data_IF_027093850653
#
_entry.id   IF_027093850653
#
_cell.length_a   1.000
_cell.length_b   1.000
_cell.length_c   1.000
_cell.angle_alpha   90.00
_cell.angle_beta   90.00
_cell.angle_gamma   90.00
#
_symmetry.space_group_name_H-M   'P 1'
#
loop_
_entity.id
_entity.type
_entity.pdbx_description
1 polymer ?
#
# COMPACT_ATOMS: atom_id res chain seq x y z
N UNK A 1 -24.02 1.01 -45.60
CA UNK A 1 -22.70 1.38 -45.27
C UNK A 1 -21.72 0.96 -44.43
N UNK A 2 -21.31 0.32 -43.87
CA UNK A 2 -20.44 -0.41 -43.08
C UNK A 2 -19.62 0.15 -42.12
N UNK A 3 -19.52 -0.15 -40.83
CA UNK A 3 -19.13 1.42 -40.02
C UNK A 3 -18.04 0.65 -39.55
N UNK A 4 -16.59 0.78 -39.90
CA UNK A 4 -15.35 -0.21 -38.78
C UNK A 4 -15.24 0.40 -37.76
N UNK A 5 -15.08 0.14 -36.82
CA UNK A 5 -14.52 0.56 -35.70
C UNK A 5 -13.14 0.21 -35.57
N UNK A 6 -12.57 1.18 -35.39
CA UNK A 6 -11.18 0.67 -35.19
C UNK A 6 -10.71 -0.08 -33.73
N UNK A 7 -9.73 -0.92 -33.44
CA UNK A 7 -9.69 -1.44 -32.41
C UNK A 7 -9.36 -0.26 -31.19
N UNK A 8 -10.05 -0.31 -29.90
CA UNK A 8 -9.32 0.75 -29.15
C UNK A 8 -8.41 0.35 -28.68
N UNK A 9 -7.56 0.55 -28.68
CA UNK A 9 -6.09 0.26 -27.64
C UNK A 9 -6.13 0.78 -26.81
N UNK A 10 -6.70 -0.74 -25.39
CA UNK A 10 -6.90 -0.65 -23.98
C UNK A 10 -5.37 -0.07 -23.58
N UNK A 11 -5.46 1.82 -23.69
CA UNK A 11 -4.19 1.70 -22.06
C UNK A 11 -4.11 1.03 -21.44
N UNK A 12 -2.82 -0.02 -21.38
CA UNK A 12 -2.04 -0.50 -20.09
C UNK A 12 -2.71 0.41 -18.62
N UNK A 13 -3.54 -0.20 -17.76
CA UNK A 13 -3.01 0.66 -16.60
C UNK A 13 -1.60 0.22 -16.25
N UNK A 14 -1.06 1.94 -15.81
CA UNK A 14 -0.29 2.09 -15.37
C UNK A 14 0.47 0.95 -14.23
N UNK A 15 1.63 0.56 -14.17
CA UNK A 15 1.92 -0.32 -12.65
C UNK A 15 1.21 0.33 -11.79
N UNK A 16 0.76 -0.35 -10.20
CA UNK A 16 0.77 0.66 -9.18
C UNK A 16 2.42 0.60 -8.60
N UNK A 17 2.22 1.56 -8.14
CA UNK A 17 3.71 1.52 -7.51
C UNK A 17 3.60 0.52 -6.26
N UNK A 18 5.02 -0.35 -6.29
CA UNK A 18 5.10 -1.37 -5.05
C UNK A 18 5.37 -1.03 -4.23
N UNK A 19 4.91 -0.78 -2.88
CA UNK A 19 4.52 -0.68 -1.59
C UNK A 19 6.16 -0.75 -1.12
N UNK A 20 7.06 0.08 -0.78
CA UNK A 20 8.51 -0.06 -0.27
C UNK A 20 8.57 -1.06 1.26
N UNK A 21 9.84 -1.51 1.43
CA UNK A 21 10.31 -2.19 2.20
C UNK A 21 10.33 -1.29 3.67
N UNK A 22 9.40 -1.30 4.83
CA UNK A 22 9.51 -0.37 5.62
C UNK A 22 11.10 -0.08 6.40
N UNK A 23 11.48 1.02 6.87
CA UNK A 23 12.52 0.75 7.80
C UNK A 23 12.27 0.37 9.28
N UNK A 24 13.48 -0.11 9.79
CA UNK A 24 13.41 -0.30 11.26
C UNK A 24 12.38 0.58 12.17
N UNK A 25 12.97 1.79 11.70
CA UNK A 25 12.17 2.59 12.78
C UNK A 25 10.99 2.78 12.56
N UNK A 26 10.44 2.41 11.35
CA UNK A 26 8.81 2.25 10.57
C UNK A 26 8.68 1.19 11.46
N UNK A 27 8.88 0.00 11.55
CA UNK A 27 8.54 -1.06 12.22
C UNK A 27 8.51 -0.86 13.40
N UNK A 28 9.38 -0.90 14.37
CA UNK A 28 9.57 -0.32 15.68
C UNK A 28 8.26 0.52 16.21
N UNK A 29 8.12 1.65 15.45
CA UNK A 29 6.81 2.73 15.43
C UNK A 29 5.68 2.17 15.61
N UNK A 30 5.61 1.08 14.63
CA UNK A 30 4.00 0.51 14.17
C UNK A 30 3.89 -0.79 15.62
N UNK A 31 4.96 -1.30 16.06
CA UNK A 31 4.70 -2.48 16.49
C UNK A 31 4.77 -1.64 18.19
N UNK A 32 5.35 -0.52 18.55
CA UNK A 32 5.03 0.44 19.99
C UNK A 32 3.33 0.59 19.87
N UNK A 33 2.83 1.66 18.76
CA UNK A 33 1.22 1.66 18.39
C UNK A 33 0.71 0.41 18.57
N UNK A 34 0.56 -0.63 18.19
CA UNK A 34 -0.19 -1.35 18.58
C UNK A 34 0.29 -2.60 19.33
N UNK A 35 0.99 -1.86 20.39
CA UNK A 35 1.39 -3.22 21.45
C UNK A 35 0.48 -3.32 22.78
N UNK A 36 -0.04 -2.53 22.92
CA UNK A 36 -1.34 -2.37 23.79
C UNK A 36 -2.85 -2.73 23.27
N UNK A 37 -2.97 -2.98 22.36
CA UNK A 37 -3.79 -4.11 22.03
C UNK A 37 -4.18 -5.31 22.44
N UNK A 38 -4.78 -5.60 23.02
CA UNK A 38 -4.99 -7.05 23.61
C UNK A 38 -5.59 -8.13 22.75
N UNK A 39 -6.66 -7.42 21.62
CA UNK A 39 -7.30 -8.41 21.04
C UNK A 39 -6.04 -8.48 19.60
N UNK A 40 -5.26 -9.72 19.96
CA UNK A 40 -4.62 -10.30 18.62
C UNK A 40 -5.30 -10.23 17.53
N UNK A 41 -6.50 -10.02 16.94
CA UNK A 41 -6.77 -9.85 15.85
C UNK A 41 -6.62 -8.86 15.03
N UNK A 42 -7.14 -7.67 15.98
CA UNK A 42 -7.08 -6.12 15.67
C UNK A 42 -5.72 -6.09 15.53
N UNK A 43 -5.11 -6.18 16.42
CA UNK A 43 -3.34 -5.63 16.22
C UNK A 43 -2.54 -6.62 15.13
N UNK A 44 -3.04 -7.67 14.79
CA UNK A 44 -2.53 -8.32 13.17
C UNK A 44 -3.35 -7.76 12.55
N UNK A 45 -4.28 -6.83 12.36
CA UNK A 45 -5.40 -6.56 11.30
C UNK A 45 -4.34 -4.92 11.03
N UNK A 46 -4.46 -4.18 12.56
CA UNK A 46 -3.90 -2.60 12.30
C UNK A 46 -2.65 -2.60 11.73
N UNK A 47 -1.68 -3.89 12.36
CA UNK A 47 -0.45 -3.96 12.08
C UNK A 47 -0.30 -3.97 10.03
N UNK A 48 -1.22 -4.81 9.25
CA UNK A 48 -0.99 -5.29 8.28
C UNK A 48 -1.42 -3.96 7.59
N UNK A 49 -2.72 -2.90 7.95
CA UNK A 49 -3.02 -2.00 7.54
C UNK A 49 -1.80 -0.56 7.78
N UNK A 50 -1.15 -0.49 8.59
CA UNK A 50 -0.07 0.33 8.94
C UNK A 50 1.16 0.15 8.05
N UNK A 51 1.40 -1.17 7.80
CA UNK A 51 2.45 -1.23 7.16
C UNK A 51 2.42 -1.13 5.74
N UNK A 52 1.34 -1.52 4.92
CA UNK A 52 0.76 -0.88 3.82
C UNK A 52 0.80 0.80 3.51
N UNK A 53 -0.03 1.45 4.48
CA UNK A 53 -0.32 2.86 4.30
C UNK A 53 1.42 3.57 4.68
N UNK A 54 2.01 3.14 5.21
CA UNK A 54 3.87 3.58 5.55
C UNK A 54 4.47 3.34 4.07
N UNK A 55 4.48 2.02 3.58
CA UNK A 55 4.76 1.33 2.50
C UNK A 55 4.30 2.31 1.13
N UNK A 56 3.27 2.73 0.66
CA UNK A 56 2.62 3.52 0.01
C UNK A 56 3.04 5.13 -0.34
N UNK A 57 3.18 5.39 1.19
CA UNK A 57 3.67 7.15 1.36
C UNK A 57 5.24 7.30 0.53
N UNK A 58 5.11 8.35 0.32
CA UNK A 58 6.65 8.75 -0.91
C UNK A 58 6.87 9.24 0.21
N UNK A 59 8.69 9.06 0.50
CA UNK A 59 9.50 9.54 1.94
C UNK A 59 8.86 11.24 1.45
N UNK A 60 8.61 12.06 2.49
CA UNK A 60 8.34 13.81 1.97
C UNK A 60 9.80 14.16 2.94
N UNK A 61 10.83 14.19 1.50
CA UNK A 61 12.45 14.37 1.36
C UNK A 61 12.95 13.74 0.64
N UNK A 62 13.19 14.48 -0.71
CA UNK A 62 14.27 13.83 -1.47
C UNK A 62 15.36 14.92 -1.81
#
# INVERSE_FOLDING_TARGET
IKILQKPVLSQKARPKPAQRPLTEAEKAKLSHLVGKIEDDGLRASLERLGATILGERKPKGS
#
